data_IF_547501317619
#
_entry.id   IF_547501317619
#
_cell.length_a   1.000
_cell.length_b   1.000
_cell.length_c   1.000
_cell.angle_alpha   90.00
_cell.angle_beta   90.00
_cell.angle_gamma   90.00
#
_symmetry.space_group_name_H-M   'P 1'
#
loop_
_entity.id
_entity.type
_entity.pdbx_description
1 polymer ?
#
# COMPACT_ATOMS: atom_id res chain seq x y z
N UNK A 1 22.92 4.06 -18.22
CA UNK A 1 21.86 3.97 -18.33
C UNK A 1 20.65 4.05 -18.17
N UNK A 2 20.41 2.96 -16.95
CA UNK A 2 19.07 3.04 -16.11
C UNK A 2 18.80 3.75 -14.77
N UNK A 3 19.91 4.41 -14.00
CA UNK A 3 19.74 5.95 -13.36
C UNK A 3 19.38 6.95 -14.33
N UNK A 4 20.11 7.65 -15.36
CA UNK A 4 19.61 8.30 -15.54
C UNK A 4 18.11 8.44 -16.14
N UNK A 5 17.48 7.38 -16.70
CA UNK A 5 16.21 6.95 -17.04
C UNK A 5 14.87 7.32 -15.63
N UNK A 6 15.30 6.95 -14.76
CA UNK A 6 14.73 7.66 -13.42
C UNK A 6 14.74 8.79 -12.85
N UNK A 7 15.94 9.11 -13.28
CA UNK A 7 15.64 10.91 -12.87
C UNK A 7 14.94 11.71 -13.92
N UNK A 8 14.98 11.57 -15.05
CA UNK A 8 13.89 12.00 -16.18
C UNK A 8 12.73 12.18 -16.09
N UNK A 9 12.07 10.61 -15.56
CA UNK A 9 10.73 10.20 -15.93
C UNK A 9 10.03 10.91 -14.49
N UNK A 10 11.06 10.82 -13.24
CA UNK A 10 10.63 11.34 -11.93
C UNK A 10 10.05 12.94 -12.39
N UNK A 11 11.21 13.86 -12.80
CA UNK A 11 11.45 15.14 -13.45
C UNK A 11 10.64 15.24 -14.16
N UNK A 12 9.39 14.47 -14.96
CA UNK A 12 8.97 14.21 -16.00
C UNK A 12 7.28 14.15 -15.42
N UNK A 13 7.19 13.52 -14.17
CA UNK A 13 5.58 12.99 -13.43
C UNK A 13 5.27 14.10 -12.44
N UNK A 14 6.62 14.87 -11.83
CA UNK A 14 6.59 15.85 -10.99
C UNK A 14 6.04 16.97 -11.97
N UNK A 15 6.76 17.45 -12.89
CA UNK A 15 6.30 18.86 -13.67
C UNK A 15 5.18 18.35 -14.20
N UNK A 16 4.63 17.43 -14.74
CA UNK A 16 3.22 17.01 -15.35
C UNK A 16 2.17 17.12 -14.07
N UNK A 17 2.55 16.48 -12.84
CA UNK A 17 1.60 16.79 -11.88
C UNK A 17 1.12 18.22 -11.15
N UNK A 18 2.98 19.07 -11.40
CA UNK A 18 1.93 20.66 -10.99
C UNK A 18 2.00 21.02 -11.99
N UNK A 19 1.71 20.62 -13.33
CA UNK A 19 1.08 21.27 -14.25
C UNK A 19 -0.36 21.15 -14.57
N UNK A 20 -0.74 20.35 -14.06
CA UNK A 20 -2.19 19.65 -13.38
C UNK A 20 -2.68 19.65 -12.24
N UNK A 21 -2.34 20.19 -11.25
CA UNK A 21 -2.93 20.09 -9.77
C UNK A 21 -4.51 19.53 -9.71
N UNK A 22 -4.41 18.64 -8.82
CA UNK A 22 -4.98 17.93 -7.82
C UNK A 22 -6.21 19.10 -7.42
N UNK A 23 -7.76 18.60 -7.61
CA UNK A 23 -8.42 19.26 -6.26
C UNK A 23 -8.93 18.10 -5.38
N UNK A 24 -9.23 18.38 -4.30
CA UNK A 24 -8.88 17.74 -3.08
C UNK A 24 -10.92 17.51 -2.94
N UNK A 25 -11.26 18.84 -3.21
CA UNK A 25 -12.89 18.13 -3.90
C UNK A 25 -13.06 17.35 -4.22
N UNK A 26 -12.65 17.17 -5.67
CA UNK A 26 -12.76 15.99 -6.84
C UNK A 26 -12.19 14.88 -6.15
N UNK A 27 -11.10 14.95 -5.41
CA UNK A 27 -10.69 13.62 -4.86
C UNK A 27 -11.64 13.31 -3.94
N UNK A 28 -12.37 13.87 -3.00
CA UNK A 28 -13.05 13.62 -1.69
C UNK A 28 -14.17 13.24 -2.32
N UNK A 29 -14.64 14.01 -3.52
CA UNK A 29 -16.11 13.33 -4.22
C UNK A 29 -15.84 11.65 -4.84
N UNK A 30 -14.39 11.94 -5.62
CA UNK A 30 -14.71 10.58 -6.37
C UNK A 30 -14.66 9.13 -5.05
N UNK A 31 -13.26 9.74 -4.55
CA UNK A 31 -13.40 8.81 -3.17
C UNK A 31 -14.26 8.52 -2.27
N UNK A 32 -15.56 9.29 -1.90
CA UNK A 32 -16.76 9.28 -1.82
C UNK A 32 -17.63 7.82 -2.54
N UNK A 33 -17.27 8.38 -3.40
CA UNK A 33 -18.62 7.51 -4.78
C UNK A 33 -17.62 6.38 -5.17
N UNK A 34 -16.63 5.97 -4.92
CA UNK A 34 -15.69 4.63 -5.12
C UNK A 34 -16.24 3.99 -4.31
N UNK A 35 -15.78 3.91 -2.65
CA UNK A 35 -15.95 3.48 -1.47
C UNK A 35 -17.51 3.05 -1.17
N UNK A 36 -18.65 3.93 -1.99
CA UNK A 36 -19.72 3.82 -1.33
C UNK A 36 -20.52 3.51 -2.87
N UNK A 37 -20.06 2.95 -3.60
CA UNK A 37 -21.04 2.72 -5.34
C UNK A 37 -21.28 1.31 -4.81
N UNK A 38 -21.25 0.32 -4.37
CA UNK A 38 -22.54 -0.79 -3.36
C UNK A 38 -21.94 -1.32 -2.03
N UNK A 39 -22.56 -2.16 -1.38
CA UNK A 39 -22.61 -2.58 0.09
C UNK A 39 -21.28 -3.39 0.08
N UNK A 40 -21.21 -4.13 -1.26
CA UNK A 40 -20.12 -5.11 -1.53
C UNK A 40 -18.62 -4.73 -1.34
N UNK A 41 -18.72 -3.29 -2.28
CA UNK A 41 -17.23 -2.12 -2.55
C UNK A 41 -17.03 -1.94 -0.77
N UNK A 42 -17.77 -1.35 -0.08
CA UNK A 42 -18.08 -0.61 1.19
C UNK A 42 -17.29 -1.84 2.43
N UNK A 43 -17.87 -2.82 2.54
CA UNK A 43 -17.06 -3.67 3.09
C UNK A 43 -15.66 -4.42 2.80
N UNK A 44 -15.44 -4.61 1.08
CA UNK A 44 -14.01 -4.70 0.85
C UNK A 44 -12.83 -3.85 1.36
N UNK A 45 -13.30 -2.18 1.46
CA UNK A 45 -12.64 -1.34 2.18
C UNK A 45 -12.66 -1.33 3.59
N UNK A 46 -13.12 -2.25 4.29
CA UNK A 46 -12.70 -2.70 5.82
C UNK A 46 -12.35 -3.65 6.01
N UNK A 47 -11.09 -4.02 6.79
CA UNK A 47 -10.58 -5.72 7.17
C UNK A 47 -10.92 -5.80 8.73
N UNK A 48 -10.84 -6.55 8.77
CA UNK A 48 -11.74 -7.48 9.90
C UNK A 48 -10.68 -8.44 10.50
N UNK A 49 -10.43 -8.46 11.62
CA UNK A 49 -9.03 -9.60 12.04
C UNK A 49 -9.77 -9.91 13.40
N UNK A 50 -10.05 -11.20 13.58
CA UNK A 50 -10.13 -11.90 15.35
C UNK A 50 -8.62 -11.83 15.53
N UNK A 51 -7.98 -11.43 16.61
CA UNK A 51 -7.29 -11.49 17.37
C UNK A 51 -7.40 -11.61 18.94
N UNK A 52 -7.19 -12.47 19.80
CA UNK A 52 -7.10 -12.42 21.33
C UNK A 52 -8.56 -12.62 21.83
N UNK A 53 -9.44 -12.40 21.02
CA UNK A 53 -10.92 -12.84 21.54
C UNK A 53 -10.99 -11.49 21.20
N UNK A 54 -10.70 -10.51 20.59
CA UNK A 54 -11.30 -8.99 20.06
C UNK A 54 -11.42 -9.05 18.00
N UNK A 55 -12.27 -7.89 17.21
CA UNK A 55 -12.01 -8.47 16.60
C UNK A 55 -11.35 -6.99 16.46
N UNK A 56 -10.18 -6.94 15.14
CA UNK A 56 -9.48 -5.92 15.54
C UNK A 56 -9.73 -5.19 14.08
N UNK A 57 -10.52 -3.85 13.47
CA UNK A 57 -11.03 -3.53 12.78
C UNK A 57 -10.32 -2.12 11.84
N UNK A 58 -10.04 -1.89 10.39
CA UNK A 58 -10.06 -0.66 10.30
C UNK A 58 -9.42 -0.69 8.51
N UNK A 59 -9.59 0.41 7.85
CA UNK A 59 -9.13 0.53 6.59
C UNK A 59 -8.53 -0.42 5.74
N UNK A 60 -9.08 -1.28 4.61
CA UNK A 60 -8.03 -2.16 4.09
C UNK A 60 -7.42 -1.88 3.04
N UNK A 61 -6.98 -2.38 3.02
CA UNK A 61 -5.44 -2.58 1.57
C UNK A 61 -6.46 -2.25 0.33
N UNK A 62 -7.67 -2.61 -0.34
CA UNK A 62 -8.41 -1.69 -0.80
C UNK A 62 -8.81 -0.74 -1.23
N UNK A 63 -8.98 -0.07 0.24
CA UNK A 63 -9.73 1.47 0.56
C UNK A 63 -8.43 1.89 0.32
N UNK A 64 -7.33 1.39 0.92
CA UNK A 64 -6.30 2.75 0.25
C UNK A 64 -5.32 2.41 -1.65
N UNK A 65 -5.91 1.52 -2.17
CA UNK A 65 -5.67 0.75 -3.64
C UNK A 65 -7.10 2.56 -4.39
N UNK A 66 -8.54 2.70 -3.30
CA UNK A 66 -9.31 3.84 -3.96
C UNK A 66 -8.70 5.33 -3.50
N UNK A 67 -8.01 5.01 -2.19
CA UNK A 67 -7.53 6.69 -1.80
C UNK A 67 -6.33 6.69 -3.02
N UNK A 68 -5.71 6.42 -3.58
CA UNK A 68 -4.39 6.39 -4.17
C UNK A 68 -5.17 6.35 -5.77
N UNK A 69 -6.29 5.92 -6.03
CA UNK A 69 -6.82 6.05 -7.55
C UNK A 69 -7.40 7.70 -7.13
N UNK A 70 -8.38 7.81 -6.50
CA UNK A 70 -8.74 9.25 -6.56
C UNK A 70 -7.74 10.30 -5.91
N UNK A 71 -6.89 10.27 -5.32
CA UNK A 71 -6.10 11.05 -4.69
C UNK A 71 -5.15 11.81 -6.43
N UNK A 72 -4.91 11.33 -7.57
CA UNK A 72 -4.59 11.67 -8.54
C UNK A 72 -2.49 11.90 -8.13
N UNK A 73 -2.08 12.07 -9.31
CA UNK A 73 -0.81 12.81 -9.24
C UNK A 73 0.38 12.16 -8.20
N UNK A 74 0.00 10.93 -7.95
CA UNK A 74 0.99 9.79 -6.98
C UNK A 74 1.24 8.64 -7.44
N UNK A 75 2.62 7.75 -6.82
CA UNK A 75 2.70 6.54 -7.42
C UNK A 75 2.70 6.00 -5.75
N UNK A 76 2.02 4.94 -5.83
CA UNK A 76 2.22 3.61 -4.65
C UNK A 76 2.39 2.15 -5.11
N UNK A 77 2.73 1.82 -4.30
CA UNK A 77 2.81 0.11 -4.82
C UNK A 77 3.62 -0.24 -3.37
N UNK A 78 3.83 -1.86 -3.66
CA UNK A 78 4.57 -2.48 -2.13
C UNK A 78 5.52 -3.86 -2.60
N UNK A 79 6.76 -3.87 -1.82
CA UNK A 79 7.05 -5.05 -2.56
C UNK A 79 7.56 -5.80 -1.24
N UNK A 80 8.29 -6.90 -1.38
CA UNK A 80 9.33 -7.97 -0.62
C UNK A 80 10.75 -7.00 -0.81
N UNK A 81 11.59 -6.41 0.31
CA UNK A 81 13.07 -6.09 0.23
C UNK A 81 13.37 -6.66 0.95
N UNK A 82 13.36 -7.43 1.81
CA UNK A 82 13.79 -8.50 2.25
C UNK A 82 14.01 -9.83 2.84
N UNK A 83 14.55 -10.90 3.21
CA UNK A 83 14.23 -12.29 3.76
C UNK A 83 15.49 -12.64 4.58
N UNK A 84 15.25 -12.57 5.74
CA UNK A 84 15.81 -12.81 7.37
C UNK A 84 15.76 -14.39 8.03
N UNK A 85 15.74 -14.93 7.09
CA UNK A 85 15.54 -16.45 7.41
C UNK A 85 14.26 -16.82 7.62
N UNK A 86 14.07 -16.23 9.26
CA UNK A 86 12.91 -16.27 9.80
C UNK A 86 11.55 -15.59 9.62
N UNK A 87 12.08 -14.34 8.83
CA UNK A 87 10.99 -13.44 8.50
C UNK A 87 11.10 -12.40 6.85
N UNK A 88 10.39 -12.07 7.03
CA UNK A 88 10.35 -11.36 5.44
C UNK A 88 9.86 -9.56 5.77
N UNK A 89 10.53 -8.84 5.11
CA UNK A 89 10.10 -7.45 5.00
C UNK A 89 9.90 -6.79 4.00
N UNK A 90 8.33 -6.16 4.00
CA UNK A 90 8.15 -5.88 3.19
C UNK A 90 8.03 -4.25 3.19
N UNK A 91 7.77 -3.41 2.17
CA UNK A 91 8.15 -2.28 2.13
C UNK A 91 6.78 -1.30 1.26
N UNK A 92 5.92 -0.53 1.88
CA UNK A 92 5.04 0.14 1.00
C UNK A 92 5.66 1.44 0.65
N UNK A 93 5.06 1.69 -0.41
CA UNK A 93 5.81 3.26 -1.12
C UNK A 93 4.52 3.94 -0.87
N UNK A 94 4.31 5.26 -0.69
CA UNK A 94 3.31 6.46 -1.45
C UNK A 94 4.20 7.94 -1.44
N UNK A 95 4.22 7.99 -2.97
CA UNK A 95 5.58 9.43 -3.60
C UNK A 95 3.54 10.12 -4.03
N UNK A 96 3.59 11.37 -3.32
CA UNK A 96 2.90 12.20 -3.56
C UNK A 96 3.60 13.07 -4.26
N UNK A 97 3.40 13.27 -6.38
CA UNK A 97 4.17 13.91 -7.03
C UNK A 97 4.21 15.13 -6.93
N UNK A 98 2.98 15.44 -6.58
CA UNK A 98 2.61 16.90 -7.17
C UNK A 98 3.21 18.31 -5.42
N UNK A 99 3.05 17.37 -4.30
CA UNK A 99 3.90 17.82 -3.15
C UNK A 99 4.97 17.31 -2.99
N UNK A 100 5.88 16.41 -3.97
CA UNK A 100 6.75 15.98 -3.74
C UNK A 100 7.19 14.91 -2.15
N UNK A 101 6.28 14.69 -1.48
CA UNK A 101 6.42 13.83 -0.39
C UNK A 101 6.55 12.63 -0.75
N UNK A 102 7.57 11.83 0.18
CA UNK A 102 7.75 10.25 -0.30
C UNK A 102 7.66 9.58 1.23
N UNK A 103 6.64 8.86 0.97
CA UNK A 103 6.50 7.88 2.21
C UNK A 103 6.69 6.45 2.48
N UNK A 104 7.67 6.07 3.18
CA UNK A 104 7.65 4.47 2.91
C UNK A 104 7.68 3.69 4.70
N UNK A 105 6.86 2.85 4.47
CA UNK A 105 6.32 2.05 5.28
C UNK A 105 6.85 0.51 5.81
N UNK A 106 7.58 -0.11 6.61
CA UNK A 106 7.95 -1.93 6.55
C UNK A 106 7.55 -2.26 7.37
N UNK A 107 6.87 -3.53 7.31
CA UNK A 107 6.23 -4.20 7.91
C UNK A 107 6.99 -5.77 7.89
N UNK A 108 7.59 -6.35 9.04
CA UNK A 108 8.09 -7.77 9.10
C UNK A 108 6.83 -8.68 9.79
N UNK A 109 6.71 -9.60 8.76
CA UNK A 109 6.12 -10.86 9.07
C UNK A 109 6.77 -11.87 9.16
N UNK A 110 6.53 -12.74 10.27
CA UNK A 110 7.45 -13.90 10.64
C UNK A 110 6.80 -15.18 9.35
N UNK A 111 7.83 -16.33 9.06
CA UNK A 111 8.04 -16.97 8.08
C UNK A 111 8.20 -18.39 8.60
N UNK A 112 8.54 -18.63 9.84
CA UNK A 112 8.59 -19.97 10.86
C UNK A 112 7.58 -20.21 11.71
N UNK A 113 7.67 -21.79 11.91
CA UNK A 113 6.24 -22.28 12.70
C UNK A 113 6.75 -22.18 14.10
N UNK A 114 5.89 -22.47 15.11
CA UNK A 114 5.48 -22.53 16.46
C UNK A 114 7.02 -23.37 17.19
N UNK A 115 7.57 -24.14 16.17
CA UNK A 115 9.04 -24.98 16.51
C UNK A 115 10.20 -24.14 15.75
N UNK A 116 9.90 -23.13 14.74
CA UNK A 116 11.19 -22.64 14.66
C UNK A 116 11.31 -23.20 12.95
N UNK A 117 10.83 -24.26 12.44
CA UNK A 117 10.81 -24.65 11.44
C UNK A 117 10.49 -23.53 10.25
N UNK A 118 10.92 -23.47 8.89
CA UNK A 118 10.60 -22.04 7.83
C UNK A 118 9.83 -22.80 7.55
N UNK A 119 8.82 -22.08 6.91
CA UNK A 119 7.58 -22.23 5.81
C UNK A 119 8.16 -23.00 4.61
N UNK A 120 6.68 -23.99 4.09
CA UNK A 120 6.94 -23.97 2.80
C UNK A 120 7.32 -22.84 1.51
N UNK A 121 7.62 -22.85 0.36
CA UNK A 121 8.04 -21.84 -0.73
C UNK A 121 6.37 -21.13 -0.67
N UNK A 122 5.17 -22.07 -0.84
CA UNK A 122 4.18 -21.46 -1.01
C UNK A 122 3.12 -20.49 0.18
N UNK A 123 3.25 -20.92 1.20
CA UNK A 123 3.00 -20.35 2.61
C UNK A 123 4.18 -19.28 2.97
N UNK A 124 5.18 -18.87 2.38
CA UNK A 124 6.00 -18.25 2.15
C UNK A 124 5.65 -17.11 1.14
N UNK A 125 5.29 -17.14 0.10
CA UNK A 125 4.24 -16.68 -0.61
C UNK A 125 3.16 -15.50 -0.47
N UNK A 126 2.25 -16.55 0.39
CA UNK A 126 1.25 -15.94 0.98
C UNK A 126 1.39 -15.30 1.96
N UNK A 127 2.55 -15.47 2.83
CA UNK A 127 2.81 -14.25 3.69
C UNK A 127 3.46 -13.22 3.20
N UNK A 128 4.43 -13.17 2.26
CA UNK A 128 4.90 -11.93 2.13
C UNK A 128 3.77 -11.33 0.95
N UNK A 129 2.78 -11.56 0.13
CA UNK A 129 1.71 -11.01 0.16
C UNK A 129 0.78 -10.24 0.92
N UNK A 130 0.64 -11.00 1.99
CA UNK A 130 -0.12 -10.82 3.51
C UNK A 130 0.62 -9.18 3.61
N UNK A 131 1.86 -9.13 3.60
CA UNK A 131 3.28 -8.42 4.38
C UNK A 131 2.68 -6.85 3.40
N UNK A 132 2.67 -6.90 1.69
CA UNK A 132 2.53 -6.47 1.15
C UNK A 132 1.23 -5.36 1.22
N UNK A 133 0.27 -6.51 1.31
CA UNK A 133 -1.10 -5.92 1.31
C UNK A 133 -1.12 -4.90 2.88
N UNK A 134 -0.31 -5.20 3.62
CA UNK A 134 -0.52 -4.22 5.41
C UNK A 134 0.74 -3.11 4.74
N UNK A 135 1.77 -3.04 3.91
CA UNK A 135 2.25 -2.52 3.86
C UNK A 135 1.94 -1.29 3.06
N UNK A 136 1.26 -1.89 1.94
CA UNK A 136 1.03 -0.78 0.85
C UNK A 136 -0.72 0.08 1.39
N UNK A 137 -1.26 -0.20 2.59
CA UNK A 137 -2.39 0.03 3.40
C UNK A 137 -1.81 1.12 3.97
N UNK A 138 -0.65 0.90 4.92
CA UNK A 138 -0.05 1.95 6.04
C UNK A 138 0.25 2.74 5.37
N UNK A 139 0.98 3.10 4.04
CA UNK A 139 2.06 3.96 3.66
C UNK A 139 1.11 5.12 3.27
N UNK A 140 0.07 5.14 2.81
CA UNK A 140 -0.56 6.45 2.33
C UNK A 140 -1.67 6.74 3.70
N UNK A 141 -1.77 6.38 4.95
CA UNK A 141 -2.50 6.62 5.34
C UNK A 141 -1.61 7.00 6.88
N UNK A 142 -0.61 7.07 7.17
CA UNK A 142 0.19 7.66 7.86
C UNK A 142 0.82 9.40 8.04
#
# INVERSE_FOLDING_TARGET
>A
MAAMINRAEIEQQISTARRFPRSLKKFRDEAIQMVTLSQSIAEQCVYALPRDGKTIEGPSARFAEVIASAWGNNRAGARVIDDKGEFIIAQGVFHDLERNVAITYEVQRRIVDRQGRRFKPDMIGVTANAACSIALRNAPGR
#
